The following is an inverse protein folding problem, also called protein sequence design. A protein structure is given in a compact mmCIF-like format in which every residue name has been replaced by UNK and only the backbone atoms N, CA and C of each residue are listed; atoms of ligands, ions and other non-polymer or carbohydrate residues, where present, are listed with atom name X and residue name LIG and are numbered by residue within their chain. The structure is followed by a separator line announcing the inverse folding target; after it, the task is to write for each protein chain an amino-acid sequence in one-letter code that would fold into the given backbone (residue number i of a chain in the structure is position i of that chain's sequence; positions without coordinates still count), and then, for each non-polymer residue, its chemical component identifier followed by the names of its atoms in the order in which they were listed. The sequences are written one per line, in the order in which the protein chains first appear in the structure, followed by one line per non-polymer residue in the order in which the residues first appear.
data_IF_374197145090
#
_entry.id   IF_374197145090
#
_cell.length_a   1.000
_cell.length_b   1.000
_cell.length_c   1.000
_cell.angle_alpha   90.00
_cell.angle_beta   90.00
_cell.angle_gamma   90.00
#
_symmetry.space_group_name_H-M   'P 1'
#
loop_
_entity.id
_entity.type
_entity.pdbx_description
1 polymer ?
#
# COMPACT_ATOMS: atom_id res chain seq x y z
N UNK A 1 -2.74 -2.76 10.61
CA UNK A 1 -2.14 -3.38 9.37
C UNK A 1 -1.79 -1.67 9.48
N UNK A 2 0.00 -2.14 8.73
CA UNK A 2 0.11 -0.45 8.36
C UNK A 2 0.32 -0.44 6.81
N UNK A 3 0.27 0.86 6.72
CA UNK A 3 0.12 1.71 5.64
C UNK A 3 0.91 1.48 4.11
N UNK A 4 0.04 1.02 3.19
CA UNK A 4 0.47 1.23 1.77
C UNK A 4 1.51 2.07 1.52
N UNK A 5 2.92 1.49 1.04
CA UNK A 5 3.84 1.88 0.53
C UNK A 5 3.77 3.26 -0.84
N UNK A 6 4.01 4.32 -0.93
CA UNK A 6 3.97 5.14 -2.08
C UNK A 6 3.56 4.05 -3.50
N UNK A 7 4.55 3.32 -3.41
CA UNK A 7 4.77 2.52 -4.76
C UNK A 7 3.63 1.39 -4.94
N UNK A 8 2.56 1.41 -4.33
CA UNK A 8 1.11 0.77 -4.87
C UNK A 8 0.25 1.69 -5.70
N UNK A 9 0.81 2.99 -5.77
CA UNK A 9 0.04 4.24 -6.13
C UNK A 9 0.62 4.66 -7.79
N UNK A 10 1.87 3.84 -8.04
CA UNK A 10 2.20 3.63 -9.78
C UNK A 10 1.32 3.05 -10.37
N UNK A 11 1.07 1.84 -9.47
CA UNK A 11 0.48 0.44 -10.49
C UNK A 11 -1.38 0.81 -10.58
N UNK A 12 -1.57 1.89 -9.86
CA UNK A 12 -3.02 2.62 -10.46
C UNK A 12 -3.06 3.55 -10.92
N UNK A 13 -2.23 4.97 -10.86
CA UNK A 13 -1.88 6.15 -11.12
C UNK A 13 -1.69 6.37 -12.63
N UNK A 14 -0.45 5.84 -12.61
CA UNK A 14 0.49 5.76 -13.84
C UNK A 14 0.55 5.01 -15.43
N UNK A 15 -0.62 3.69 -15.01
CA UNK A 15 -1.00 3.19 -16.16
C UNK A 15 -2.09 3.55 -16.74
N UNK A 16 -1.91 3.76 -18.38
CA UNK A 16 -2.98 3.96 -18.88
C UNK A 16 -4.47 3.25 -18.84
N UNK A 17 -4.72 2.04 -18.55
CA UNK A 17 -5.89 1.77 -18.23
C UNK A 17 -5.86 1.24 -17.16
N UNK A 18 -6.64 1.49 -16.05
CA UNK A 18 -6.63 1.16 -14.35
C UNK A 18 -6.58 -0.64 -14.20
N UNK A 19 -5.84 -0.69 -13.68
CA UNK A 19 -5.97 -2.46 -13.60
C UNK A 19 -7.27 -3.29 -13.20
N UNK A 20 -7.29 -4.21 -13.34
CA UNK A 20 -8.31 -4.93 -11.98
C UNK A 20 -7.97 -5.01 -10.96
N UNK A 21 -8.45 -4.39 -9.67
CA UNK A 21 -8.33 -4.54 -8.10
C UNK A 21 -8.95 -5.43 -7.63
N UNK A 22 -8.92 -6.39 -6.72
CA UNK A 22 -9.40 -7.24 -5.83
C UNK A 22 -8.16 -7.08 -4.20
N UNK A 23 -9.35 -6.84 -3.39
CA UNK A 23 -8.77 -6.73 -2.04
C UNK A 23 -8.33 -7.65 -1.30
N UNK A 24 -7.27 -7.90 -0.98
CA UNK A 24 -7.00 -9.15 0.34
C UNK A 24 -6.53 -9.02 1.54
N UNK A 25 -7.32 -10.31 2.30
CA UNK A 25 -7.04 -10.04 3.74
C UNK A 25 -6.44 -11.39 3.82
N UNK A 26 -5.05 -11.83 4.46
CA UNK A 26 -4.35 -13.05 5.21
C UNK A 26 -4.37 -13.15 6.14
N UNK A 27 -4.36 -13.88 7.27
CA UNK A 27 -4.23 -14.30 8.50
C UNK A 27 -3.58 -15.76 9.13
N UNK A 28 -3.06 -15.37 9.82
CA UNK A 28 -2.30 -16.94 10.63
C UNK A 28 -1.06 -16.93 10.14
N UNK A 29 -0.62 -16.86 9.03
CA UNK A 29 0.74 -16.61 8.87
C UNK A 29 1.63 -16.62 9.64
N UNK A 30 1.69 -15.48 10.59
CA UNK A 30 2.43 -15.44 11.66
C UNK A 30 2.14 -16.85 12.55
N UNK A 31 1.74 -17.36 12.57
CA UNK A 31 1.32 -19.01 13.54
C UNK A 31 2.28 -19.93 12.92
N UNK A 32 2.49 -20.23 11.64
CA UNK A 32 3.05 -20.89 10.96
C UNK A 32 4.48 -20.32 11.11
N UNK A 33 5.48 -19.18 10.58
CA UNK A 33 6.35 -18.77 10.51
C UNK A 33 7.00 -17.41 11.01
N UNK A 34 6.54 -17.11 12.03
CA UNK A 34 6.33 -15.89 12.80
C UNK A 34 8.30 -14.94 12.37
N UNK A 35 7.84 -13.73 12.39
CA UNK A 35 9.26 -12.68 12.13
C UNK A 35 10.15 -13.38 13.05
N UNK A 36 9.96 -13.32 14.40
CA UNK A 36 10.86 -13.34 15.69
C UNK A 36 11.56 -14.97 15.89
N UNK A 37 11.76 -15.74 14.63
CA UNK A 37 11.82 -17.34 15.32
C UNK A 37 13.14 -17.14 15.06
N UNK A 38 13.78 -17.95 16.45
CA UNK A 38 15.11 -18.52 16.36
C UNK A 38 15.36 -19.70 15.40
N UNK A 39 16.68 -20.22 15.78
CA UNK A 39 17.43 -21.38 15.01
C UNK A 39 16.37 -22.59 15.62
N UNK A 40 16.12 -23.71 15.01
CA UNK A 40 15.89 -23.63 13.55
C UNK A 40 14.62 -22.61 12.42
N UNK A 41 15.24 -21.71 11.88
CA UNK A 41 14.56 -20.63 11.83
C UNK A 41 13.61 -21.11 9.87
N UNK A 42 14.25 -22.58 9.25
CA UNK A 42 13.51 -22.53 8.36
C UNK A 42 12.46 -23.66 8.72
N UNK A 43 12.03 -24.49 9.65
CA UNK A 43 11.11 -25.00 10.22
C UNK A 43 9.55 -24.34 10.49
N UNK A 44 8.51 -24.70 9.63
CA UNK A 44 7.61 -24.02 10.04
C UNK A 44 6.72 -24.66 11.00
N UNK A 45 5.82 -23.92 11.81
CA UNK A 45 5.15 -24.71 12.59
C UNK A 45 4.39 -25.74 12.38
N UNK A 46 3.98 -26.46 12.29
CA UNK A 46 2.54 -27.39 12.23
C UNK A 46 0.87 -26.97 13.08
N UNK A 47 0.13 -27.63 12.27
CA UNK A 47 -1.19 -27.59 12.91
C UNK A 47 -1.68 -25.85 12.74
N UNK A 48 -1.43 -24.94 12.38
CA UNK A 48 -1.87 -23.61 12.35
C UNK A 48 -2.74 -23.36 11.32
N UNK A 49 -4.15 -22.44 10.96
CA UNK A 49 -4.91 -22.20 10.28
C UNK A 49 -4.21 -21.08 10.16
N UNK A 50 -4.64 -21.17 8.48
CA UNK A 50 -4.29 -19.53 7.32
C UNK A 50 -5.21 -20.11 6.71
N UNK A 51 -5.77 -18.43 6.04
CA UNK A 51 -7.04 -18.01 6.16
C UNK A 51 -6.53 -16.89 5.10
N UNK A 52 -7.14 -17.06 3.78
CA UNK A 52 -7.15 -15.83 2.76
C UNK A 52 -8.70 -15.65 2.58
N UNK A 53 -8.81 -14.21 2.70
CA UNK A 53 -10.24 -13.80 2.25
C UNK A 53 -10.32 -12.54 0.97
N UNK A 54 -10.51 -12.87 -0.33
CA UNK A 54 -10.84 -11.74 -1.26
C UNK A 54 -12.44 -11.07 -0.79
N UNK A 55 -12.02 -9.95 -1.29
CA UNK A 55 -13.16 -8.58 -1.61
C UNK A 55 -14.35 -9.00 -2.56
N UNK A 56 -14.57 -8.17 -2.84
CA UNK A 56 -15.40 -8.16 -4.18
C UNK A 56 -14.57 -7.38 -5.21
N UNK A 57 -14.53 -7.46 -6.62
CA UNK A 57 -13.72 -6.64 -7.31
C UNK A 57 -14.26 -4.91 -7.40
N UNK A 58 -13.27 -4.35 -7.04
CA UNK A 58 -13.43 -2.80 -7.01
C UNK A 58 -13.82 -2.12 -8.16
N UNK A 59 -14.69 -1.11 -7.89
CA UNK A 59 -15.39 -0.24 -9.54
C UNK A 59 -13.73 0.53 -9.51
N UNK A 60 -13.24 0.60 -10.17
CA UNK A 60 -11.75 1.08 -10.19
C UNK A 60 -12.12 2.52 -10.71
N UNK A 61 -12.96 3.07 -11.40
CA UNK A 61 -13.46 4.03 -11.85
C UNK A 61 -14.11 5.15 -10.87
N UNK A 62 -15.03 4.39 -10.40
CA UNK A 62 -15.79 5.24 -9.26
C UNK A 62 -14.87 5.00 -8.30
N UNK A 63 -13.97 4.72 -7.85
CA UNK A 63 -12.89 4.78 -6.57
C UNK A 63 -11.73 5.64 -6.65
N UNK A 64 -11.37 5.35 -8.22
CA UNK A 64 -9.66 6.25 -8.33
C UNK A 64 -9.70 7.20 -9.65
N UNK A 65 -11.00 7.10 -10.25
CA UNK A 65 -11.23 8.02 -11.63
C UNK A 65 -10.98 9.32 -11.48
N UNK A 66 -11.24 9.95 -10.71
CA UNK A 66 -10.91 11.43 -10.12
C UNK A 66 -9.19 11.36 -9.88
N UNK A 67 -8.67 10.52 -9.09
CA UNK A 67 -7.09 10.82 -8.52
C UNK A 67 -6.48 10.37 -9.94
N UNK A 68 -7.18 9.57 -10.68
CA UNK A 68 -5.87 9.13 -12.04
C UNK A 68 -6.27 10.47 -13.02
N UNK A 69 -7.76 10.52 -13.30
CA UNK A 69 -7.84 12.08 -14.12
C UNK A 69 -6.80 13.02 -13.66
N UNK A 70 -6.58 13.50 -12.14
CA UNK A 70 -5.67 14.56 -11.76
C UNK A 70 -4.20 14.18 -12.18
N UNK A 71 -3.91 13.20 -11.96
CA UNK A 71 -2.74 12.74 -11.72
C UNK A 71 -2.20 12.59 -13.90
N UNK A 72 -3.40 11.96 -14.96
CA UNK A 72 -3.28 12.63 -16.15
C UNK A 72 -3.32 14.32 -15.93
N UNK A 73 -3.48 15.24 -15.82
CA UNK A 73 -3.88 16.47 -15.89
C UNK A 73 -2.32 17.21 -15.78
N UNK A 74 -1.79 16.27 -14.70
CA UNK A 74 -0.33 16.92 -13.81
C UNK A 74 0.70 16.56 -14.74
N UNK A 75 0.53 14.97 -15.06
CA UNK A 75 1.58 14.71 -16.36
C UNK A 75 1.74 15.19 -17.44
N UNK A 76 0.49 15.81 -17.71
CA UNK A 76 0.21 16.57 -19.51
C UNK A 76 0.96 17.93 -18.96
N UNK A 77 0.64 18.73 -17.88
CA UNK A 77 1.19 19.96 -17.52
C UNK A 77 2.85 19.94 -16.98
N UNK A 78 3.14 19.09 -16.74
CA UNK A 78 4.60 18.52 -16.60
C UNK A 78 5.49 18.15 -17.59
N UNK A 79 4.85 18.20 -18.81
CA UNK A 79 5.92 17.48 -20.80
C UNK A 79 5.40 18.65 -21.09
N UNK A 80 4.64 19.70 -20.41
CA UNK A 80 4.37 20.93 -21.36
C UNK A 80 5.46 21.91 -21.25
N UNK A 81 6.66 21.78 -22.83
CA UNK A 81 7.23 21.85 -23.33
C UNK A 81 8.73 21.38 -22.98
N UNK A 82 8.13 19.70 -22.95
CA UNK A 82 9.05 18.64 -23.40
C UNK A 82 8.76 18.23 -24.67
N UNK A 83 10.17 18.08 -25.58
CA UNK A 83 9.88 17.65 -27.19
C UNK A 83 9.16 15.84 -27.44
N UNK A 84 9.35 15.52 -26.59
CA UNK A 84 9.11 13.78 -26.38
C UNK A 84 8.09 13.79 -24.98
N UNK A 85 7.47 12.88 -24.97
CA UNK A 85 6.35 12.27 -24.05
C UNK A 85 7.67 11.50 -23.00
N UNK A 86 7.25 11.48 -21.98
CA UNK A 86 8.11 10.70 -20.81
C UNK A 86 7.86 8.88 -21.24
N UNK A 87 8.73 8.15 -20.92
CA UNK A 87 8.54 6.46 -21.47
C UNK A 87 7.62 6.24 -20.22
N UNK A 88 6.88 5.30 -20.25
CA UNK A 88 6.14 4.34 -19.03
C UNK A 88 6.90 4.44 -17.97
N UNK A 89 6.82 4.67 -17.00
CA UNK A 89 7.18 4.37 -15.50
C UNK A 89 8.17 5.34 -15.43
N UNK A 90 8.77 6.33 -16.79
CA UNK A 90 9.78 7.40 -16.11
C UNK A 90 9.32 8.91 -15.94
N UNK A 91 9.33 9.03 -14.65
CA UNK A 91 8.97 10.34 -14.44
C UNK A 91 9.97 11.54 -14.43
N UNK A 92 9.44 12.74 -14.39
CA UNK A 92 10.24 14.12 -14.01
C UNK A 92 10.02 14.42 -12.66
N UNK A 93 10.91 15.48 -12.13
CA UNK A 93 11.33 15.91 -10.72
C UNK A 93 9.57 16.01 -10.32
N UNK A 94 9.16 16.92 -11.24
CA UNK A 94 7.76 17.43 -10.92
C UNK A 94 6.73 16.01 -10.44
N UNK A 95 6.72 14.99 -11.15
CA UNK A 95 5.98 14.10 -10.80
C UNK A 95 6.37 13.09 -9.99
N UNK A 96 7.80 13.07 -9.49
CA UNK A 96 8.49 12.37 -8.51
C UNK A 96 8.53 13.01 -7.12
N UNK A 97 8.19 14.48 -7.26
CA UNK A 97 8.42 14.87 -5.72
C UNK A 97 8.12 16.41 -5.71
N UNK A 98 7.13 16.52 -6.44
CA UNK A 98 5.97 17.86 -6.12
C UNK A 98 4.97 17.37 -5.43
N UNK A 99 4.25 18.14 -4.65
CA UNK A 99 3.34 18.16 -3.42
C UNK A 99 2.03 17.79 -4.13
N UNK A 100 1.82 18.17 -4.92
CA UNK A 100 0.71 17.45 -5.70
C UNK A 100 0.32 16.06 -6.14
N UNK A 101 1.98 15.42 -6.89
CA UNK A 101 1.83 14.20 -6.96
C UNK A 101 2.10 13.52 -5.71
N UNK A 102 2.88 14.03 -4.61
CA UNK A 102 2.52 13.63 -3.16
C UNK A 102 1.28 13.39 -2.51
N UNK A 103 0.35 14.20 -2.88
CA UNK A 103 -0.70 14.06 -2.12
C UNK A 103 -1.79 13.02 -2.87
N UNK A 104 -1.55 13.51 -4.07
CA UNK A 104 -2.56 12.43 -5.02
C UNK A 104 -2.06 10.61 -4.88
N UNK A 105 -0.55 10.15 -4.33
CA UNK A 105 -0.22 9.50 -4.50
C UNK A 105 -0.52 8.96 -2.63
N UNK A 106 -0.54 9.52 -1.77
CA UNK A 106 -0.76 9.47 -0.53
C UNK A 106 -2.71 9.27 -0.26
N UNK A 107 -3.56 9.95 -0.97
CA UNK A 107 -4.95 9.52 -1.03
C UNK A 107 -5.09 8.55 -1.44
N UNK A 108 -4.10 8.19 -2.95
CA UNK A 108 -4.37 6.94 -3.78
C UNK A 108 -4.09 5.55 -2.51
N UNK A 109 -2.92 5.56 -2.38
CA UNK A 109 -2.60 4.79 -0.81
C UNK A 109 -3.65 4.57 0.17
N UNK A 110 -4.64 5.50 0.46
CA UNK A 110 -5.51 5.64 1.67
C UNK A 110 -6.51 4.86 1.20
N UNK A 111 -6.84 5.18 0.23
CA UNK A 111 -7.46 4.68 -0.87
C UNK A 111 -7.76 2.61 -0.85
N UNK A 112 -6.75 2.59 -1.25
CA UNK A 112 -6.02 1.02 -1.26
C UNK A 112 -6.24 0.15 0.17
N UNK A 113 -6.09 1.18 1.13
CA UNK A 113 -5.73 0.74 2.67
C UNK A 113 -7.45 0.21 3.11
N UNK A 114 -8.60 1.27 2.76
CA UNK A 114 -9.57 1.68 3.01
C UNK A 114 -10.27 -0.16 2.53
N UNK A 115 -10.12 -0.26 0.92
CA UNK A 115 -10.67 -1.32 0.62
C UNK A 115 -10.19 -2.59 1.13
N UNK A 116 -8.93 -2.74 1.68
CA UNK A 116 -8.33 -4.03 2.62
C UNK A 116 -9.05 -3.72 4.02
N UNK A 117 -8.99 -2.58 4.76
CA UNK A 117 -9.86 -2.34 5.96
C UNK A 117 -11.40 -3.25 5.93
N UNK A 118 -11.91 -3.46 4.76
CA UNK A 118 -13.46 -3.47 4.63
C UNK A 118 -13.53 -4.81 4.46
N UNK A 119 -12.39 -5.22 3.81
CA UNK A 119 -12.31 -6.90 3.96
C UNK A 119 -12.00 -7.77 5.14
N UNK A 120 -10.96 -7.14 6.10
CA UNK A 120 -10.98 -7.14 7.32
C UNK A 120 -12.22 -6.91 8.39
N UNK A 121 -13.19 -5.83 8.17
CA UNK A 121 -13.78 -5.88 8.68
C UNK A 121 -14.86 -6.95 8.51
N UNK A 122 -15.02 -7.43 7.49
CA UNK A 122 -16.20 -8.52 6.88
C UNK A 122 -15.80 -9.91 7.69
N UNK A 123 -14.42 -10.25 8.03
CA UNK A 123 -14.07 -11.33 8.92
C UNK A 123 -14.21 -11.27 10.63
N UNK A 124 -14.93 -9.83 11.05
CA UNK A 124 -15.27 -9.34 12.09
C UNK A 124 -14.21 -8.93 13.17
N UNK A 125 -13.16 -8.31 11.95
CA UNK A 125 -12.28 -7.58 13.40
C UNK A 125 -12.57 -6.27 13.52
N UNK A 126 -12.02 -5.75 14.88
CA UNK A 126 -12.46 -4.36 15.42
C UNK A 126 -11.75 -3.82 14.24
N UNK A 127 -12.09 -2.04 14.27
CA UNK A 127 -11.69 -1.37 13.35
C UNK A 127 -10.46 -0.91 13.90
N UNK A 128 -9.39 -0.94 13.39
CA UNK A 128 -7.35 0.02 13.76
C UNK A 128 -7.97 1.48 14.07
N UNK A 129 -7.11 1.74 15.16
CA UNK A 129 -6.61 2.89 14.95
C UNK A 129 -6.19 4.07 13.78
N UNK A 130 -6.64 4.87 13.25
CA UNK A 130 -6.43 5.92 12.11
C UNK A 130 -5.34 5.91 12.60
N UNK A 131 -4.38 5.86 12.79
CA UNK A 131 -3.14 6.76 12.96
C UNK A 131 -2.57 5.97 12.41
N UNK A 132 -2.66 4.58 12.14
CA UNK A 132 -1.97 3.29 11.92
C UNK A 132 -1.82 3.60 10.44
N UNK A 133 -2.84 4.19 9.62
CA UNK A 133 -2.59 4.85 8.15
C UNK A 133 -1.74 5.48 8.08
N UNK A 134 -0.59 6.36 8.68
CA UNK A 134 -0.31 7.55 8.50
C UNK A 134 1.45 6.83 8.72
N UNK A 135 2.06 7.21 7.88
CA UNK A 135 3.71 6.79 7.43
C UNK A 135 4.45 7.44 8.74
N UNK A 136 3.68 9.13 9.16
CA UNK A 136 4.34 9.89 10.32
C UNK A 136 4.30 9.11 11.62
N UNK A 137 2.82 8.73 11.84
CA UNK A 137 2.95 7.47 12.89
C UNK A 137 3.80 6.25 13.28
N UNK A 138 4.47 5.80 12.25
CA UNK A 138 5.57 4.96 12.18
C UNK A 138 6.87 5.50 12.07
N UNK A 139 7.23 7.04 11.87
CA UNK A 139 8.31 7.40 11.37
C UNK A 139 8.76 7.98 12.99
N UNK A 140 8.06 7.93 14.29
CA UNK A 140 7.65 7.87 15.42
C UNK A 140 8.96 6.72 15.96
N UNK A 141 8.57 5.58 15.07
CA UNK A 141 9.25 4.46 15.88
C UNK A 141 10.61 4.62 15.73
N UNK A 142 11.11 5.75 14.56
CA UNK A 142 12.71 6.45 14.51
C UNK A 142 13.19 5.21 13.69
N UNK A 143 14.62 5.49 13.10
CA UNK A 143 15.17 5.10 12.16
C UNK A 143 15.48 3.63 12.07
N UNK A 144 14.64 2.69 13.44
CA UNK A 144 15.08 1.42 13.67
C UNK A 144 13.93 0.30 12.25
N UNK A 145 14.93 0.29 11.62
CA UNK A 145 14.48 -0.24 9.68
C UNK A 145 14.03 -1.68 10.81
N UNK A 146 14.76 -2.45 11.37
CA UNK A 146 14.11 -3.86 11.91
C UNK A 146 14.54 -3.69 13.47
N UNK A 147 12.95 -5.07 13.84
CA UNK A 147 13.31 -5.30 15.11
C UNK A 147 11.44 -5.10 15.46
N UNK A 148 11.55 -5.77 16.67
CA UNK A 148 10.03 -5.02 17.70
C UNK A 148 9.61 -3.77 17.42
N UNK A 149 8.36 -3.61 16.93
CA UNK A 149 7.64 -2.39 16.73
C UNK A 149 7.02 -1.56 18.36
N UNK A 150 6.34 -1.01 18.07
CA UNK A 150 5.40 -0.57 19.56
C UNK A 150 4.15 -0.66 19.08
N UNK A 151 3.36 -1.20 18.32
CA UNK A 151 2.65 -2.44 17.76
C UNK A 151 2.64 -3.67 17.93
N UNK A 152 3.54 -4.00 18.61
CA UNK A 152 4.08 -5.19 18.78
C UNK A 152 3.99 -6.27 17.15
N UNK A 153 4.58 -5.64 16.30
CA UNK A 153 4.58 -6.07 14.78
C UNK A 153 6.43 -6.07 14.96
N UNK A 154 6.70 -7.22 13.90
CA UNK A 154 8.16 -7.28 13.63
C UNK A 154 8.29 -6.75 12.45
N UNK A 155 9.31 -5.70 11.91
CA UNK A 155 9.49 -5.41 10.89
C UNK A 155 11.60 -6.18 10.55
N UNK A 156 11.34 -6.68 9.47
CA UNK A 156 12.75 -7.40 8.89
C UNK A 156 13.47 -6.79 7.98
N UNK A 157 14.23 -6.29 7.22
CA UNK A 157 14.80 -5.94 5.85
C UNK A 157 15.19 -7.45 5.40
N UNK A 158 14.81 -8.37 4.77
CA UNK A 158 15.20 -9.62 4.25
C UNK A 158 16.29 -9.36 2.97
#
# INVERSE_FOLDING_TARGET
MRYFKWGISRLILEPAECPDIVPMWIEGTDGVMHEDRGFPRFIPRINQKVSVTFGEKVDTEAIFGELRSKWQKLKRESEQGSTEPLAVGILNEKLMYGDEATELRLECTRKVRDLVLEVRRSRGFPDEDPKASMAETWLREGPKREGRMDDGSLVRDI
#
